data_IF_750690235682
#
_entry.id   IF_750690235682
#
_cell.length_a   1.000
_cell.length_b   1.000
_cell.length_c   1.000
_cell.angle_alpha   90.00
_cell.angle_beta   90.00
_cell.angle_gamma   90.00
#
_symmetry.space_group_name_H-M   'P 1'
#
loop_
_entity.id
_entity.type
_entity.pdbx_description
1 polymer ?
#
# COMPACT_ATOMS: atom_id res chain seq x y z
N UNK A 1 -0.53 23.89 0.06
CA UNK A 1 -0.69 23.03 0.93
C UNK A 1 -1.55 22.33 0.74
N UNK A 2 -1.06 21.01 1.04
CA UNK A 2 -1.85 19.76 0.94
C UNK A 2 -1.63 19.39 2.53
N UNK A 3 -3.33 19.12 3.24
CA UNK A 3 -3.21 18.67 3.86
C UNK A 3 -2.43 18.81 5.47
N UNK A 4 -1.69 20.18 5.17
CA UNK A 4 -0.54 20.77 6.34
C UNK A 4 0.16 19.91 6.15
N UNK A 5 0.79 20.22 4.87
CA UNK A 5 2.30 19.76 4.09
C UNK A 5 2.41 20.42 3.11
N UNK A 6 3.35 19.53 2.19
CA UNK A 6 3.91 20.49 1.11
C UNK A 6 4.12 19.43 0.19
N UNK A 7 3.55 19.33 -1.38
CA UNK A 7 3.36 18.70 -2.20
C UNK A 7 4.55 19.53 -3.47
N UNK A 8 5.43 19.26 -4.26
CA UNK A 8 6.09 19.57 -5.17
C UNK A 8 5.93 18.85 -6.16
N UNK A 9 5.90 19.27 -7.29
CA UNK A 9 5.47 18.15 -8.65
C UNK A 9 6.32 19.46 -9.64
N UNK A 10 6.94 18.55 -10.11
CA UNK A 10 7.69 19.34 -11.65
C UNK A 10 7.15 18.56 -13.27
N UNK A 11 6.96 18.86 -13.79
CA UNK A 11 6.62 18.10 -15.19
C UNK A 11 7.47 18.74 -16.27
N UNK A 12 8.14 17.63 -17.04
CA UNK A 12 9.08 17.88 -17.85
C UNK A 12 8.94 17.43 -19.20
N UNK A 13 8.85 18.19 -20.31
CA UNK A 13 8.00 17.28 -21.82
C UNK A 13 9.66 17.14 -22.43
N UNK A 14 9.61 15.92 -23.41
CA UNK A 14 10.77 15.33 -23.85
C UNK A 14 11.52 16.61 -25.06
N UNK A 15 10.10 17.26 -25.08
CA UNK A 15 9.85 18.57 -26.48
C UNK A 15 9.55 19.97 -25.94
N UNK A 16 9.56 20.63 -26.80
CA UNK A 16 8.78 21.65 -26.27
C UNK A 16 7.64 22.22 -27.39
N UNK A 17 7.93 21.31 -28.48
CA UNK A 17 7.29 21.82 -29.60
C UNK A 17 6.47 20.67 -29.76
N UNK A 18 7.01 19.05 -29.79
CA UNK A 18 6.91 18.01 -30.43
C UNK A 18 6.34 17.13 -29.05
N UNK A 19 5.96 16.67 -27.81
CA UNK A 19 6.30 16.19 -26.73
C UNK A 19 6.42 14.86 -27.45
N UNK A 20 7.21 13.69 -27.03
CA UNK A 20 6.36 12.58 -26.92
C UNK A 20 6.05 11.75 -25.59
N UNK A 21 7.06 12.11 -25.19
CA UNK A 21 6.70 11.97 -23.24
C UNK A 21 6.78 13.02 -22.67
N UNK A 22 6.30 12.60 -21.44
CA UNK A 22 6.25 13.34 -20.31
C UNK A 22 6.67 12.67 -18.88
N UNK A 23 8.04 13.22 -17.88
CA UNK A 23 8.54 12.64 -17.10
C UNK A 23 7.55 13.92 -15.95
N UNK A 24 6.86 13.27 -15.18
CA UNK A 24 6.94 13.90 -13.53
C UNK A 24 7.59 13.24 -12.52
N UNK A 25 8.19 14.55 -11.85
CA UNK A 25 8.61 14.53 -10.42
C UNK A 25 7.82 15.00 -9.50
N UNK A 26 7.78 14.03 -8.79
CA UNK A 26 6.88 14.86 -7.14
C UNK A 26 7.52 14.32 -6.10
N UNK A 27 7.64 15.08 -5.23
CA UNK A 27 7.96 14.75 -3.48
C UNK A 27 7.05 15.53 -2.70
N UNK A 28 6.80 14.83 -1.60
CA UNK A 28 5.91 14.90 -0.40
C UNK A 28 6.54 14.96 0.60
N UNK A 29 5.93 16.07 1.33
CA UNK A 29 6.62 16.51 2.61
C UNK A 29 5.48 16.70 3.70
N UNK A 30 5.55 16.10 5.23
CA UNK A 30 5.03 16.45 6.32
C UNK A 30 3.21 16.15 5.98
N UNK A 31 3.01 15.54 4.77
CA UNK A 31 1.71 16.02 4.61
C UNK A 31 0.78 14.53 5.04
N UNK A 32 -0.26 15.17 6.12
CA UNK A 32 -1.33 14.26 7.06
C UNK A 32 -1.76 13.38 5.61
N UNK A 33 -2.40 12.22 6.43
CA UNK A 33 -2.48 10.82 5.76
C UNK A 33 -4.19 10.81 5.53
N UNK A 34 -4.63 11.32 6.60
CA UNK A 34 -6.21 10.96 7.08
C UNK A 34 -7.33 11.87 5.96
N UNK A 35 -6.62 13.12 5.67
CA UNK A 35 -7.31 14.26 4.62
C UNK A 35 -7.40 12.85 3.12
N UNK A 36 -6.09 12.51 2.64
CA UNK A 36 -5.96 11.82 1.54
C UNK A 36 -6.40 10.70 1.64
N UNK A 37 -6.32 9.59 2.74
CA UNK A 37 -7.19 8.17 2.66
C UNK A 37 -8.87 8.45 2.89
N UNK A 38 -9.14 9.32 3.37
CA UNK A 38 -10.96 9.65 4.05
C UNK A 38 -11.73 8.90 2.36
N UNK A 39 -11.52 9.67 1.63
CA UNK A 39 -12.75 9.61 0.48
C UNK A 39 -12.39 7.37 0.00
N UNK A 40 -11.50 6.91 0.12
CA UNK A 40 -10.69 5.60 0.54
C UNK A 40 -11.83 4.96 2.02
N UNK A 41 -11.70 5.28 2.65
CA UNK A 41 -12.20 4.55 3.74
C UNK A 41 -13.26 4.45 4.09
N UNK A 42 -14.37 3.80 3.91
CA UNK A 42 -15.45 3.34 4.02
C UNK A 42 -16.10 3.05 5.61
N UNK A 43 -17.38 3.25 6.14
CA UNK A 43 -17.92 3.12 7.44
C UNK A 43 -17.40 1.94 8.14
N UNK A 44 -17.12 0.79 7.26
CA UNK A 44 -16.63 -0.85 7.29
C UNK A 44 -15.61 -1.11 7.57
N UNK A 45 -14.55 -0.09 7.11
CA UNK A 45 -12.82 -0.60 7.21
C UNK A 45 -12.63 -1.39 8.28
N UNK A 46 -12.38 -2.21 8.11
CA UNK A 46 -11.31 -3.27 9.08
C UNK A 46 -10.11 -2.35 9.46
N UNK A 47 -9.64 -1.33 8.58
CA UNK A 47 -8.49 -0.47 9.26
C UNK A 47 -9.14 1.02 8.90
N UNK A 48 -8.97 1.80 10.07
CA UNK A 48 -9.41 3.68 9.94
C UNK A 48 -8.17 4.09 10.55
N UNK A 49 -7.18 4.54 9.65
CA UNK A 49 -6.40 5.65 9.65
C UNK A 49 -6.80 7.14 10.54
N UNK A 50 -6.15 7.40 11.66
CA UNK A 50 -6.95 8.66 12.14
C UNK A 50 -5.86 9.61 11.96
N UNK A 51 -4.13 9.42 12.58
CA UNK A 51 -3.32 10.35 12.26
C UNK A 51 -2.01 9.97 11.11
N UNK A 52 -2.01 10.69 11.32
CA UNK A 52 -0.18 10.63 10.58
C UNK A 52 0.42 11.24 9.38
N UNK A 53 1.82 11.30 9.56
CA UNK A 53 2.55 11.89 8.04
C UNK A 53 3.59 11.66 7.02
N UNK A 54 3.20 11.79 5.93
CA UNK A 54 3.60 11.21 4.83
C UNK A 54 4.68 11.87 4.23
N UNK A 55 5.71 11.45 3.59
CA UNK A 55 7.24 11.92 3.06
C UNK A 55 7.29 10.44 1.83
N UNK A 56 7.95 11.73 0.95
CA UNK A 56 8.32 10.65 -0.26
C UNK A 56 8.20 11.10 -1.31
N UNK A 57 8.76 10.53 -2.48
CA UNK A 57 8.81 10.92 -3.74
C UNK A 57 8.13 10.10 -4.88
N UNK A 58 7.30 10.20 -5.78
CA UNK A 58 7.11 9.76 -7.15
C UNK A 58 7.28 10.08 -8.15
N UNK A 59 8.29 9.13 -9.54
CA UNK A 59 8.22 9.68 -10.44
C UNK A 59 7.67 8.81 -11.58
N UNK A 60 7.29 9.78 -12.51
CA UNK A 60 6.30 8.64 -13.68
C UNK A 60 6.75 9.25 -14.65
N UNK A 61 7.22 8.81 -15.92
CA UNK A 61 7.39 8.33 -17.35
C UNK A 61 6.39 8.09 -18.23
N UNK A 62 5.68 9.17 -19.02
CA UNK A 62 4.26 8.82 -19.28
C UNK A 62 4.69 8.97 -21.21
N UNK A 63 4.46 7.66 -21.94
CA UNK A 63 4.79 8.52 -22.99
C UNK A 63 3.38 8.93 -23.74
N UNK A 64 2.97 9.84 -24.96
CA UNK A 64 2.07 10.85 -24.97
C UNK A 64 1.42 10.14 -26.64
N UNK A 65 0.15 9.95 -26.63
CA UNK A 65 -0.49 9.26 -28.06
C UNK A 65 -1.42 10.34 -28.62
N UNK A 66 -1.05 10.87 -29.82
CA UNK A 66 -1.92 12.36 -30.39
C UNK A 66 -1.96 13.38 -29.36
N UNK A 67 -0.55 13.44 -28.14
CA UNK A 67 -0.94 14.61 -27.28
C UNK A 67 -1.21 14.49 -25.92
N UNK A 68 -2.38 12.98 -25.70
CA UNK A 68 -2.33 12.79 -24.56
C UNK A 68 -1.55 11.52 -23.82
N UNK A 69 -1.42 11.77 -22.38
CA UNK A 69 -0.87 10.70 -21.77
C UNK A 69 -1.16 9.23 -21.72
N UNK A 70 -0.51 8.03 -22.27
CA UNK A 70 -1.23 7.02 -21.82
C UNK A 70 -0.38 6.22 -20.90
N UNK A 71 -1.23 6.08 -20.00
CA UNK A 71 -0.22 5.47 -18.27
C UNK A 71 -0.39 4.31 -18.49
N UNK A 72 -0.80 3.63 -19.12
CA UNK A 72 -0.22 1.98 -19.16
C UNK A 72 0.80 1.39 -19.67
N UNK A 73 1.19 2.13 -21.05
CA UNK A 73 2.66 2.52 -21.79
C UNK A 73 3.48 2.72 -21.31
N UNK A 74 3.23 3.81 -19.65
CA UNK A 74 4.38 4.27 -19.14
C UNK A 74 5.11 3.54 -17.84
N UNK A 75 6.04 4.11 -17.29
CA UNK A 75 6.66 3.58 -16.12
C UNK A 75 6.77 4.58 -15.14
N UNK A 76 7.08 4.22 -13.66
CA UNK A 76 7.20 4.96 -12.51
C UNK A 76 7.66 4.15 -11.45
N UNK A 77 7.79 5.14 -10.30
CA UNK A 77 8.58 4.92 -8.86
C UNK A 77 7.43 5.49 -7.73
N UNK A 78 7.51 5.02 -7.26
CA UNK A 78 6.63 5.69 -5.83
C UNK A 78 7.32 4.83 -4.51
N UNK A 79 7.89 6.50 -3.55
CA UNK A 79 8.53 5.68 -1.95
C UNK A 79 7.72 6.57 -1.55
N UNK A 80 7.43 6.09 -0.37
CA UNK A 80 6.59 6.41 0.64
C UNK A 80 6.90 6.38 2.26
N UNK A 81 7.03 7.18 2.99
CA UNK A 81 6.60 6.50 4.35
C UNK A 81 6.03 7.49 5.32
N UNK A 82 5.43 6.73 6.09
CA UNK A 82 4.40 6.90 6.72
C UNK A 82 5.48 6.71 8.72
N UNK A 83 4.95 8.10 9.29
CA UNK A 83 5.45 8.51 10.41
C UNK A 83 4.66 8.98 11.65
N UNK A 84 4.89 8.52 12.66
CA UNK A 84 3.68 8.84 13.64
C UNK A 84 2.18 8.64 13.46
N UNK A 85 2.12 7.83 12.78
CA UNK A 85 0.85 7.00 12.95
C UNK A 85 -0.54 6.45 13.97
N UNK A 86 -1.55 7.04 13.89
CA UNK A 86 -2.60 6.51 15.12
C UNK A 86 -3.64 5.48 13.75
N UNK A 87 -3.99 4.42 14.29
CA UNK A 87 -5.10 3.92 13.84
C UNK A 87 -5.79 2.30 14.20
N UNK A 88 -7.06 2.42 14.00
CA UNK A 88 -7.86 1.75 14.66
C UNK A 88 -8.06 0.27 13.54
N UNK A 89 -7.64 -0.46 14.34
CA UNK A 89 -7.96 -1.98 13.79
C UNK A 89 -8.99 -2.68 14.30
N UNK A 90 -10.08 -3.10 13.49
CA UNK A 90 -11.03 -4.09 13.88
C UNK A 90 -11.29 -5.30 13.17
N UNK A 91 -10.45 -6.08 14.67
CA UNK A 91 -10.21 -7.15 14.20
C UNK A 91 -10.31 -7.90 15.53
N UNK A 92 -11.75 -9.10 15.05
CA UNK A 92 -12.02 -9.51 16.28
C UNK A 92 -11.00 -10.34 17.32
N UNK A 93 -10.21 -10.72 16.34
CA UNK A 93 -8.93 -11.48 17.34
C UNK A 93 -7.78 -10.89 17.74
N UNK A 94 -7.66 -9.32 17.86
CA UNK A 94 -6.86 -8.38 18.65
C UNK A 94 -7.30 -8.25 20.16
N UNK A 95 -6.54 -7.96 21.03
CA UNK A 95 -6.90 -7.80 22.52
C UNK A 95 -7.32 -6.05 22.17
N UNK A 96 -6.28 -5.55 21.14
CA UNK A 96 -6.35 -4.17 21.37
C UNK A 96 -7.07 -3.44 19.56
N UNK A 97 -7.59 -2.69 19.73
CA UNK A 97 -8.49 -2.20 18.23
C UNK A 97 -7.10 -1.13 18.03
N UNK A 98 -6.44 -0.63 18.60
CA UNK A 98 -5.82 1.03 18.69
C UNK A 98 -4.43 0.64 18.41
N UNK A 99 -3.74 0.91 17.53
CA UNK A 99 -1.91 0.69 16.59
C UNK A 99 -1.54 2.55 16.81
N UNK A 100 -0.99 2.25 18.07
CA UNK A 100 -0.77 3.59 17.88
C UNK A 100 1.25 3.72 17.74
N UNK A 101 1.64 4.61 17.12
CA UNK A 101 3.50 4.97 16.62
C UNK A 101 3.57 4.06 15.27
N UNK A 102 2.40 4.21 14.06
CA UNK A 102 2.18 3.43 13.58
C UNK A 102 3.55 4.26 12.68
N UNK A 103 4.42 3.30 11.98
CA UNK A 103 5.69 3.45 10.59
C UNK A 103 5.30 2.19 9.54
N UNK A 104 5.24 3.54 8.63
CA UNK A 104 5.49 2.62 6.97
C UNK A 104 6.01 3.03 6.04
N UNK A 105 5.93 1.61 5.16
CA UNK A 105 7.09 2.06 3.66
C UNK A 105 6.83 1.24 2.52
N UNK A 106 6.51 2.35 1.67
CA UNK A 106 6.05 1.69 0.37
C UNK A 106 6.65 2.00 -0.79
N UNK A 107 7.41 1.30 -1.45
CA UNK A 107 8.24 1.30 -2.32
C UNK A 107 7.81 0.66 -3.34
N UNK A 108 7.62 1.12 -4.39
CA UNK A 108 6.70 0.23 -5.69
C UNK A 108 7.32 0.72 -6.80
N UNK A 109 7.40 0.17 -7.76
CA UNK A 109 7.15 0.08 -9.37
C UNK A 109 6.55 -0.07 -10.30
N UNK A 110 6.55 0.77 -10.97
CA UNK A 110 5.33 0.43 -12.41
C UNK A 110 5.75 0.55 -13.58
N UNK A 111 5.92 -0.32 -14.51
CA UNK A 111 5.90 -0.20 -15.59
C UNK A 111 4.77 -0.99 -16.65
N UNK A 112 4.66 -0.24 -17.37
CA UNK A 112 2.96 -0.62 -18.46
C UNK A 112 2.05 -1.51 -17.43
N UNK A 113 1.32 -2.22 -17.46
CA UNK A 113 0.25 -2.93 -16.58
C UNK A 113 1.02 -3.56 -15.59
N UNK A 114 2.12 -3.28 -15.30
CA UNK A 114 2.87 -4.17 -14.38
C UNK A 114 2.94 -3.46 -13.17
N UNK A 115 2.39 -3.68 -11.63
CA UNK A 115 2.70 -2.80 -10.44
C UNK A 115 3.63 -3.96 -9.88
N UNK A 116 5.16 -3.51 -9.50
CA UNK A 116 5.58 -4.59 -8.32
C UNK A 116 5.78 -3.58 -7.03
N UNK A 117 5.11 -4.61 -6.15
CA UNK A 117 5.62 -3.84 -4.82
C UNK A 117 6.58 -4.82 -3.95
N UNK A 118 7.88 -3.72 -4.27
CA UNK A 118 9.25 -4.22 -3.99
C UNK A 118 9.23 -4.37 -2.57
N UNK A 119 8.84 -3.41 -1.48
CA UNK A 119 8.64 -3.37 -0.03
C UNK A 119 7.49 -2.56 -0.02
N UNK A 120 6.48 -3.15 0.88
CA UNK A 120 4.95 -2.24 1.80
C UNK A 120 5.42 -2.99 2.80
N UNK A 121 5.58 -1.96 4.39
CA UNK A 121 6.21 -2.53 5.53
C UNK A 121 5.23 -1.61 6.31
N UNK A 122 4.51 -2.40 7.25
CA UNK A 122 3.35 -1.45 8.05
C UNK A 122 4.33 -1.85 9.81
N UNK A 123 4.64 -1.07 10.43
CA UNK A 123 5.07 -1.34 11.79
C UNK A 123 4.21 -0.83 13.23
N UNK A 124 4.20 -1.05 14.14
CA UNK A 124 3.81 -0.96 15.39
C UNK A 124 4.14 -1.37 16.76
N UNK A 125 4.13 -1.01 18.28
CA UNK A 125 4.47 -2.19 19.19
C UNK A 125 3.88 -3.32 18.98
N UNK A 126 2.47 -2.90 18.18
CA UNK A 126 1.48 -4.37 18.69
C UNK A 126 1.45 -5.26 17.37
N UNK A 127 1.73 -5.07 16.00
CA UNK A 127 1.96 -5.62 14.81
C UNK A 127 2.79 -5.35 14.14
N UNK A 128 3.36 -6.06 13.05
CA UNK A 128 4.23 -5.52 12.05
C UNK A 128 3.60 -6.89 10.29
N UNK A 129 3.10 -5.73 9.62
CA UNK A 129 3.06 -6.31 8.69
C UNK A 129 3.88 -6.15 7.55
N UNK A 130 4.73 -6.89 6.57
CA UNK A 130 5.44 -6.61 5.07
C UNK A 130 4.47 -7.40 4.24
N UNK A 131 4.19 -6.49 2.81
CA UNK A 131 3.99 -7.35 2.01
C UNK A 131 4.92 -6.87 0.87
N UNK A 132 4.85 -8.14 -0.47
CA UNK A 132 5.43 -7.86 -1.11
C UNK A 132 4.89 -8.59 -3.04
N UNK A 133 5.14 -8.40 -3.46
CA UNK A 133 4.58 -9.29 -4.89
C UNK A 133 4.78 -8.16 -5.93
N UNK A 134 3.11 -8.88 -7.03
CA UNK A 134 2.93 -8.10 -8.39
C UNK A 134 1.31 -8.23 -8.17
N UNK A 135 1.23 -6.89 -9.36
CA UNK A 135 -0.19 -6.93 -9.33
C UNK A 135 0.06 -6.24 -11.00
N UNK A 136 -0.94 -7.19 -11.87
CA UNK A 136 -1.13 -6.51 -13.20
C UNK A 136 -2.70 -6.05 -13.92
N UNK A 137 -2.16 -4.88 -14.17
CA UNK A 137 -3.98 -4.21 -13.89
C UNK A 137 -4.27 -3.99 -15.49
N UNK A 138 -5.68 -4.42 -14.87
CA UNK A 138 -6.25 -4.39 -16.25
C UNK A 138 -7.34 -2.76 -16.39
N UNK A 139 -6.81 -2.28 -17.11
CA UNK A 139 -6.85 -0.84 -17.49
C UNK A 139 -8.39 -0.41 -17.29
N UNK A 140 -9.50 -0.93 -17.86
CA UNK A 140 -10.70 -0.47 -17.96
C UNK A 140 -11.53 -1.41 -17.19
N UNK A 141 -10.82 -2.44 -16.48
CA UNK A 141 -11.78 -3.21 -15.22
C UNK A 141 -10.72 -3.62 -14.48
N UNK A 142 -10.46 -2.74 -13.57
CA UNK A 142 -9.50 -2.88 -12.47
C UNK A 142 -10.26 -3.84 -10.92
N UNK A 143 -11.00 -4.09 -11.23
CA UNK A 143 -11.51 -5.10 -10.61
C UNK A 143 -11.09 -6.59 -10.87
N UNK A 144 -10.91 -6.92 -12.39
CA UNK A 144 -10.35 -8.17 -12.74
C UNK A 144 -8.61 -8.03 -13.40
N UNK A 145 -8.17 -7.13 -12.34
CA UNK A 145 -7.07 -7.23 -12.27
C UNK A 145 -6.25 -8.17 -11.29
N UNK A 146 -5.23 -8.86 -12.23
CA UNK A 146 -4.42 -9.59 -10.91
C UNK A 146 -3.63 -9.39 -9.96
N UNK A 147 -3.73 -10.38 -8.68
CA UNK A 147 -2.50 -10.08 -7.79
C UNK A 147 -1.91 -11.48 -7.41
N UNK A 148 -0.73 -11.16 -7.09
CA UNK A 148 0.26 -12.43 -6.91
C UNK A 148 1.08 -12.11 -5.88
N UNK A 149 0.72 -11.79 -4.59
CA UNK A 149 1.52 -10.94 -3.24
C UNK A 149 1.33 -11.90 -2.02
N UNK A 150 2.60 -11.46 -1.31
CA UNK A 150 2.77 -12.01 -0.32
C UNK A 150 3.19 -11.41 0.85
N UNK A 151 2.27 -11.34 2.12
CA UNK A 151 1.89 -11.09 3.24
C UNK A 151 2.62 -12.00 4.69
N UNK A 152 3.59 -11.41 5.13
CA UNK A 152 3.96 -11.46 6.69
C UNK A 152 3.47 -10.70 7.70
N UNK A 153 2.48 -11.25 8.62
CA UNK A 153 1.98 -10.66 9.58
C UNK A 153 2.50 -11.32 10.93
N UNK A 154 3.37 -10.85 12.05
CA UNK A 154 4.10 -10.74 13.27
C UNK A 154 2.69 -9.61 13.76
N UNK A 155 2.46 -10.75 15.25
CA UNK A 155 1.62 -10.15 16.22
C UNK A 155 2.13 -10.64 17.43
N UNK A 156 2.46 -9.99 18.29
CA UNK A 156 2.76 -10.71 19.55
C UNK A 156 1.81 -11.79 20.46
N UNK A 157 2.15 -12.63 20.86
CA UNK A 157 0.75 -13.22 21.16
C UNK A 157 0.16 -13.13 22.45
N UNK A 158 0.41 -12.24 22.94
CA UNK A 158 0.14 -11.41 24.43
C UNK A 158 -1.08 -10.77 23.90
N UNK A 159 -1.28 -10.26 22.71
CA UNK A 159 -1.82 -9.69 21.89
C UNK A 159 -3.39 -10.19 21.60
N UNK A 160 -3.25 -11.53 21.13
CA UNK A 160 -4.18 -12.37 20.36
C UNK A 160 -4.81 -12.59 21.39
N UNK A 161 -6.65 -12.48 20.93
CA UNK A 161 -7.26 -14.02 21.81
C UNK A 161 -7.36 -14.57 20.79
N UNK A 162 -6.86 -15.95 21.41
CA UNK A 162 -6.47 -17.35 20.80
C UNK A 162 -7.47 -18.21 20.74
N UNK A 163 -8.78 -17.79 21.68
CA UNK A 163 -10.29 -18.47 21.53
C UNK A 163 -10.52 -18.01 20.00
N UNK A 164 -9.99 -16.66 19.38
CA UNK A 164 -10.79 -16.42 18.04
C UNK A 164 -10.32 -16.67 16.82
N UNK A 165 -8.84 -17.53 17.01
CA UNK A 165 -8.01 -17.53 16.11
C UNK A 165 -8.49 -18.97 14.92
N UNK A 166 -7.96 -19.01 14.23
CA UNK A 166 -8.07 -20.46 13.66
C UNK A 166 -6.92 -21.16 14.04
N UNK A 167 -7.08 -22.32 14.25
CA UNK A 167 -5.92 -23.13 15.01
C UNK A 167 -4.07 -23.05 14.11
N UNK A 168 -4.38 -23.17 12.78
CA UNK A 168 -3.54 -23.30 11.83
C UNK A 168 -2.53 -22.02 12.00
N UNK A 169 -3.72 -20.86 11.93
CA UNK A 169 -2.75 -19.52 12.25
C UNK A 169 -2.12 -19.29 13.51
N UNK A 170 -2.89 -19.75 14.29
CA UNK A 170 -2.36 -19.78 15.88
C UNK A 170 -0.71 -20.66 15.89
N UNK A 171 -1.07 -21.77 15.76
CA UNK A 171 -0.17 -22.71 15.40
C UNK A 171 1.29 -21.72 14.78
N UNK A 172 0.66 -21.58 13.20
CA UNK A 172 2.16 -20.28 13.04
C UNK A 172 2.88 -19.13 13.53
N UNK A 173 1.85 -18.70 14.56
CA UNK A 173 2.52 -17.70 15.36
C UNK A 173 3.15 -18.35 16.36
N UNK A 174 2.53 -19.10 16.57
CA UNK A 174 3.48 -19.91 17.89
C UNK A 174 4.91 -20.39 17.24
N UNK A 175 4.86 -21.21 16.42
CA UNK A 175 6.28 -21.77 15.86
C UNK A 175 6.70 -20.92 15.46
N UNK A 176 6.67 -19.55 14.45
CA UNK A 176 7.06 -18.48 13.51
C UNK A 176 6.86 -17.71 14.51
N UNK A 177 6.50 -17.02 15.11
CA UNK A 177 6.22 -15.67 15.29
C UNK A 177 5.58 -14.78 14.31
N UNK A 178 4.78 -15.36 13.36
CA UNK A 178 4.62 -14.71 12.10
C UNK A 178 3.76 -15.65 11.43
N UNK A 179 2.50 -14.97 10.59
CA UNK A 179 1.81 -16.01 10.33
C UNK A 179 1.59 -15.14 8.50
N UNK A 180 2.12 -16.11 7.49
CA UNK A 180 2.39 -15.81 6.21
C UNK A 180 1.22 -16.36 5.47
N UNK A 181 0.84 -15.24 4.41
CA UNK A 181 -0.41 -15.18 3.42
C UNK A 181 -0.33 -15.20 2.20
N UNK A 182 -0.58 -15.68 1.23
CA UNK A 182 -0.21 -15.63 -0.03
C UNK A 182 -2.07 -15.26 -0.73
N UNK A 183 -1.55 -13.77 -1.35
CA UNK A 183 -3.29 -13.57 -2.24
C UNK A 183 -2.91 -13.89 -3.57
N UNK A 184 -3.66 -14.02 -4.39
CA UNK A 184 -3.89 -14.39 -5.74
C UNK A 184 -5.32 -14.13 -6.51
N UNK A 185 -5.37 -14.27 -7.84
CA UNK A 185 -6.49 -13.69 -8.62
C UNK A 185 -6.80 -12.35 -8.40
N UNK A 186 -8.32 -12.07 -8.98
CA UNK A 186 -8.63 -10.89 -9.10
C UNK A 186 -8.80 -10.05 -7.97
N UNK A 187 -9.01 -8.67 -7.74
CA UNK A 187 -9.23 -7.99 -6.94
C UNK A 187 -11.14 -8.46 -6.65
N UNK A 188 -11.14 -8.79 -7.85
CA UNK A 188 -12.80 -8.85 -7.59
C UNK A 188 -13.14 -10.52 -6.42
N UNK A 189 -12.23 -11.28 -7.00
CA UNK A 189 -12.34 -12.70 -6.74
C UNK A 189 -10.99 -13.14 -5.91
N UNK A 190 -10.28 -12.75 -4.72
CA UNK A 190 -9.50 -12.71 -4.24
C UNK A 190 -9.15 -14.28 -3.92
N UNK A 191 -8.03 -14.94 -3.99
CA UNK A 191 -8.27 -16.19 -3.09
C UNK A 191 -6.67 -16.24 -2.20
N UNK A 192 -7.04 -16.88 -0.72
CA UNK A 192 -6.16 -16.51 0.19
C UNK A 192 -5.75 -17.76 0.90
N UNK A 193 -4.30 -17.98 0.55
CA UNK A 193 -4.00 -19.18 0.88
C UNK A 193 -2.46 -18.89 2.42
N UNK A 194 -2.98 -19.52 3.49
CA UNK A 194 -2.20 -19.55 4.74
C UNK A 194 -1.15 -20.60 4.78
N UNK A 195 -0.10 -19.52 4.66
CA UNK A 195 1.66 -20.78 4.36
C UNK A 195 2.14 -20.93 5.53
N UNK A 196 1.91 -22.55 5.99
CA UNK A 196 2.53 -23.36 7.11
C UNK A 196 3.99 -22.70 7.28
#
# INVERSE_FOLDING_TARGET
DIAGGELNATVIPSSLWNPERLAVRSSLSGVGIEPLLRPFMGKTSLVQIRSGKLEGSATLDLPLLNGRPEPLAGEGSLNLSLRGGLADLSLPMLKSSRLDKLEGTVETVWKKDRLTLHQVAVRSPMLACTVQGQVTLVPRDLPASRMDVQSALRIPLEQVREELMPERTLQSLKDKGEVRVRIRDTFRRPSFDVQP
#
